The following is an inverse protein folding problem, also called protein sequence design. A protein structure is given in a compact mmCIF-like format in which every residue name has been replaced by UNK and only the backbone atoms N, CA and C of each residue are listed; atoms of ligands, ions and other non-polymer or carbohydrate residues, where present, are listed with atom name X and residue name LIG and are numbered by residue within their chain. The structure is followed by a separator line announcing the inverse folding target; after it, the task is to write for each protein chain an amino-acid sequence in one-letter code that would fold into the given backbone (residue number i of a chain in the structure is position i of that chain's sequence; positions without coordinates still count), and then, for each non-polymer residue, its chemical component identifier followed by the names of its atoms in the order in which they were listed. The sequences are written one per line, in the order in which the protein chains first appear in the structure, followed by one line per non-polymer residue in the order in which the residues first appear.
data_IF_001920587735
#
_entry.id   IF_001920587735
#
_cell.length_a   1.000
_cell.length_b   1.000
_cell.length_c   1.000
_cell.angle_alpha   90.00
_cell.angle_beta   90.00
_cell.angle_gamma   90.00
#
_symmetry.space_group_name_H-M   'P 1'
#
loop_
_entity.id
_entity.type
_entity.pdbx_description
1 polymer ?
#
# COMPACT_ATOMS: atom_id res chain seq x y z
N UNK A 1 21.52 9.02 -1.40
CA UNK A 1 19.90 8.84 -2.34
C UNK A 1 19.07 7.88 -1.23
N UNK A 2 18.77 8.48 0.00
CA UNK A 2 18.25 7.86 1.19
C UNK A 2 17.31 7.90 1.36
N UNK A 3 16.62 9.59 1.21
CA UNK A 3 15.57 10.09 1.41
C UNK A 3 14.46 10.29 0.38
N UNK A 4 14.93 9.65 -0.33
CA UNK A 4 13.58 9.37 -1.56
C UNK A 4 12.65 7.87 -1.15
N UNK A 5 13.95 6.87 -0.85
CA UNK A 5 12.41 5.74 -0.69
C UNK A 5 12.12 6.19 0.80
N UNK A 6 13.26 6.51 1.89
CA UNK A 6 12.35 7.03 2.89
C UNK A 6 10.84 7.62 2.62
N UNK A 7 10.53 8.88 1.73
CA UNK A 7 9.89 9.52 1.28
C UNK A 7 8.74 8.72 0.93
N UNK A 8 8.96 7.85 -0.29
CA UNK A 8 8.17 6.90 -0.79
C UNK A 8 7.22 6.05 -0.14
N UNK A 9 8.24 5.59 1.34
CA UNK A 9 7.72 4.25 2.50
C UNK A 9 6.70 5.24 3.10
N UNK A 10 6.92 6.39 3.68
CA UNK A 10 5.90 7.18 4.34
C UNK A 10 4.80 7.38 3.46
N UNK A 11 4.82 7.52 1.87
CA UNK A 11 3.92 7.45 1.54
C UNK A 11 2.60 6.47 1.09
N UNK A 12 3.46 5.36 0.81
CA UNK A 12 2.91 4.01 1.00
C UNK A 12 2.13 3.57 2.35
N UNK A 13 2.92 4.06 3.36
CA UNK A 13 2.11 3.65 4.81
C UNK A 13 0.74 4.67 4.77
N UNK A 14 0.96 5.94 4.53
CA UNK A 14 -0.71 6.82 4.59
C UNK A 14 -1.33 6.43 3.69
N UNK A 15 -1.08 5.56 2.17
CA UNK A 15 -1.88 5.18 1.44
C UNK A 15 -2.59 3.68 1.95
N UNK A 16 -1.90 3.18 2.72
CA UNK A 16 -2.32 1.88 3.17
C UNK A 16 -3.12 1.62 4.38
N UNK A 17 -2.71 2.77 5.10
CA UNK A 17 -3.64 3.43 6.67
C UNK A 17 -4.71 3.72 5.76
N UNK A 18 -4.93 4.45 4.92
CA UNK A 18 -6.52 4.92 4.23
C UNK A 18 -7.05 3.76 3.66
N UNK A 19 -6.87 3.09 3.24
CA UNK A 19 -7.63 2.04 2.32
C UNK A 19 -7.37 0.68 3.18
N UNK A 20 -7.05 0.96 4.79
CA UNK A 20 -7.58 -0.21 5.82
C UNK A 20 -8.63 0.51 6.62
N UNK A 21 -8.94 1.83 6.60
CA UNK A 21 -9.91 2.42 7.21
C UNK A 21 -10.86 2.35 6.53
N UNK A 22 -10.70 2.60 5.10
CA UNK A 22 -12.21 2.19 4.19
C UNK A 22 -12.47 0.62 3.91
N UNK A 23 -11.60 -0.36 4.70
CA UNK A 23 -12.02 -1.75 4.28
C UNK A 23 -11.74 -1.87 3.12
N UNK A 24 -10.54 -1.84 2.40
CA UNK A 24 -10.28 -1.98 0.95
C UNK A 24 -9.21 -2.67 1.15
N UNK A 25 -8.44 -3.35 2.34
CA UNK A 25 -7.35 -3.94 2.70
C UNK A 25 -7.61 -4.58 4.23
N UNK A 26 -7.41 -5.51 4.41
CA UNK A 26 -7.65 -6.16 6.03
C UNK A 26 -6.49 -6.24 6.92
N UNK A 27 -5.18 -5.71 6.29
CA UNK A 27 -4.16 -5.02 7.26
C UNK A 27 -2.91 -4.67 6.20
N UNK A 28 -1.78 -4.61 6.56
CA UNK A 28 -0.67 -3.55 5.86
C UNK A 28 0.72 -3.93 6.89
N UNK A 29 1.67 -4.20 6.43
CA UNK A 29 2.78 -4.33 7.51
C UNK A 29 4.38 -3.65 6.12
N UNK A 30 5.45 -3.59 6.94
CA UNK A 30 6.92 -3.42 6.10
C UNK A 30 6.98 -4.69 5.75
N UNK A 31 7.76 -5.18 4.68
CA UNK A 31 8.37 -6.42 4.56
C UNK A 31 9.58 -6.85 4.86
N UNK A 32 10.06 -8.07 5.03
CA UNK A 32 10.95 -8.53 5.56
C UNK A 32 12.76 -7.69 4.77
N UNK A 33 11.91 -7.21 3.28
CA UNK A 33 13.45 -6.54 2.77
C UNK A 33 12.64 -4.80 3.20
N UNK A 34 13.66 -3.92 2.91
CA UNK A 34 14.03 -2.29 3.30
C UNK A 34 12.86 -2.05 2.04
N UNK A 35 12.83 -2.10 0.79
CA UNK A 35 12.16 -2.18 -0.50
C UNK A 35 11.05 -2.47 -0.87
N UNK A 36 9.93 -3.20 0.24
CA UNK A 36 8.95 -4.05 -0.11
C UNK A 36 8.17 -4.05 1.15
N UNK A 37 7.07 -3.82 0.47
CA UNK A 37 5.62 -3.56 1.72
C UNK A 37 5.03 -4.97 1.38
N UNK A 38 4.09 -5.14 2.65
CA UNK A 38 3.27 -6.21 2.43
C UNK A 38 2.01 -5.08 3.18
N UNK A 39 0.96 -5.87 1.99
CA UNK A 39 -0.44 -5.81 1.82
C UNK A 39 -1.01 -6.84 2.20
N UNK A 40 -2.20 -6.92 2.79
CA UNK A 40 -3.16 -7.97 2.91
C UNK A 40 -4.33 -7.30 1.95
N UNK A 41 -4.75 -8.13 1.02
CA UNK A 41 -6.14 -7.69 0.68
C UNK A 41 -6.82 -9.18 0.17
N UNK A 42 -8.25 -9.14 0.18
CA UNK A 42 -8.82 -10.20 0.54
C UNK A 42 -8.68 -11.27 1.08
N UNK A 43 -7.49 -11.20 2.26
CA UNK A 43 -7.08 -12.18 3.15
C UNK A 43 -6.11 -12.75 3.09
N UNK A 44 -5.34 -12.67 1.54
CA UNK A 44 -3.88 -12.84 0.83
C UNK A 44 -2.76 -11.51 1.21
N UNK A 45 -1.76 -11.99 2.25
CA UNK A 45 -0.53 -11.13 2.20
C UNK A 45 0.25 -11.42 0.80
N UNK A 46 0.23 -9.84 0.52
CA UNK A 46 0.82 -9.46 -0.88
C UNK A 46 2.22 -9.06 -0.44
N UNK A 47 3.52 -9.40 -0.58
CA UNK A 47 4.80 -8.67 -0.81
C UNK A 47 4.95 -8.21 -2.20
N UNK A 48 5.09 -6.57 -2.14
CA UNK A 48 5.41 -6.18 -3.48
C UNK A 48 5.87 -4.94 -3.23
N UNK A 49 7.59 -4.86 -4.04
CA UNK A 49 7.95 -3.36 -3.76
C UNK A 49 6.97 -2.10 -3.20
N UNK A 50 7.66 -1.25 -2.89
CA UNK A 50 7.37 0.43 -2.60
C UNK A 50 6.56 1.08 -3.42
N UNK A 51 7.26 0.63 -5.07
CA UNK A 51 6.74 1.34 -5.89
C UNK A 51 5.14 1.16 -6.43
N UNK A 52 5.36 -0.09 -5.96
CA UNK A 52 4.35 -1.40 -6.76
C UNK A 52 2.58 -0.97 -5.73
N UNK A 53 3.32 -0.90 -4.74
CA UNK A 53 1.85 -0.98 -3.26
C UNK A 53 1.88 0.23 -3.57
N UNK A 54 2.24 1.64 -3.75
CA UNK A 54 1.81 2.93 -4.11
C UNK A 54 0.76 2.67 -5.25
N UNK A 55 1.30 2.42 -6.35
CA UNK A 55 0.41 2.02 -7.17
C UNK A 55 -0.88 1.29 -7.17
N UNK A 56 -1.04 0.09 -6.47
CA UNK A 56 -1.88 -0.86 -5.60
C UNK A 56 -2.87 0.30 -4.89
N UNK A 57 -1.99 0.34 -4.21
CA UNK A 57 -3.22 1.54 -3.19
C UNK A 57 -4.07 2.75 -3.52
N UNK A 58 -3.23 3.23 -4.51
CA UNK A 58 -3.64 4.16 -5.60
C UNK A 58 -5.05 3.62 -5.99
N UNK A 59 -4.80 2.46 -6.89
CA UNK A 59 -5.70 2.05 -7.57
C UNK A 59 -6.95 1.97 -6.51
N UNK A 60 -6.53 1.00 -5.78
CA UNK A 60 -7.33 0.93 -4.41
C UNK A 60 -8.51 1.73 -4.48
N UNK A 61 -7.61 3.23 -4.01
CA UNK A 61 -8.76 4.32 -3.13
C UNK A 61 -9.40 5.19 -4.33
N UNK A 62 -8.82 5.10 -5.34
CA UNK A 62 -9.43 5.54 -6.71
C UNK A 62 -10.60 5.02 -7.52
N UNK A 63 -10.11 3.73 -7.93
CA UNK A 63 -11.15 2.62 -8.71
C UNK A 63 -12.55 2.64 -7.87
N UNK A 64 -12.36 2.88 -6.40
CA UNK A 64 -13.96 2.76 -5.65
C UNK A 64 -14.60 3.93 -5.43
N UNK A 65 -14.03 4.91 -6.64
CA UNK A 65 -15.48 6.11 -6.54
C UNK A 65 -15.72 5.88 -8.35
N UNK A 66 -15.55 4.90 -8.95
CA UNK A 66 -16.46 4.87 -10.23
C UNK A 66 -17.70 3.92 -9.73
N UNK A 67 -18.30 3.68 -9.00
CA UNK A 67 -19.51 2.74 -8.92
C UNK A 67 -20.86 3.51 -9.11
N UNK A 68 -21.13 3.61 -10.12
CA UNK A 68 -22.57 4.69 -10.47
C UNK A 68 -23.91 4.17 -11.14
#
# INVERSE_FOLDING_TARGET
MDNQKAALRDEVRYLAEQAFHRKLISGYGDGPESHEYQIVYQGKPRHVSLEQARLFLLDLLYRRRFDY
#
